data_IF_482988221914
#
_entry.id   IF_482988221914
#
_cell.length_a   1.000
_cell.length_b   1.000
_cell.length_c   1.000
_cell.angle_alpha   90.00
_cell.angle_beta   90.00
_cell.angle_gamma   90.00
#
_symmetry.space_group_name_H-M   'P 1'
#
loop_
_entity.id
_entity.type
_entity.pdbx_description
1 polymer ?
#
# COMPACT_ATOMS: atom_id res chain seq x y z
N UNK A 1 1.17 -15.91 -6.31
CA UNK A 1 1.68 -14.67 -6.08
C UNK A 1 1.04 -13.82 -7.09
N UNK A 2 1.40 -13.76 -8.34
CA UNK A 2 0.96 -12.85 -9.37
C UNK A 2 -0.91 -13.24 -9.34
N UNK A 3 -1.36 -14.03 -9.35
CA UNK A 3 -2.82 -14.71 -9.37
C UNK A 3 -3.54 -14.31 -8.53
N UNK A 4 -3.38 -13.76 -7.26
CA UNK A 4 -4.25 -13.21 -6.55
C UNK A 4 -3.66 -11.94 -6.34
N UNK A 5 -2.85 -11.34 -7.30
CA UNK A 5 -3.01 -9.67 -7.62
C UNK A 5 -3.31 -9.30 -8.52
N UNK A 6 -3.40 -10.16 -9.36
CA UNK A 6 -4.37 -10.16 -10.98
C UNK A 6 -5.68 -10.01 -10.38
N UNK A 7 -5.98 -10.98 -9.60
CA UNK A 7 -7.67 -11.02 -8.94
C UNK A 7 -7.77 -9.89 -8.55
N UNK A 8 -7.02 -8.81 -7.08
CA UNK A 8 -7.28 -8.10 -6.61
C UNK A 8 -7.14 -6.83 -7.69
N UNK A 9 -6.64 -6.87 -8.57
CA UNK A 9 -6.29 -5.61 -9.86
C UNK A 9 -8.03 -5.63 -10.39
N UNK A 10 -8.32 -6.84 -10.52
CA UNK A 10 -10.00 -7.06 -11.20
C UNK A 10 -10.99 -6.44 -10.47
N UNK A 11 -10.80 -5.87 -8.82
CA UNK A 11 -11.81 -5.17 -8.61
C UNK A 11 -11.61 -3.48 -8.77
N UNK A 12 -12.97 -3.34 -8.61
CA UNK A 12 -13.66 -2.14 -8.91
C UNK A 12 -13.57 -0.78 -7.86
N UNK A 13 -14.08 -1.78 -6.76
CA UNK A 13 -14.49 -1.44 -5.33
C UNK A 13 -13.45 -1.64 -4.44
N UNK A 14 -13.06 -1.04 -2.99
CA UNK A 14 -12.06 -1.74 -2.02
C UNK A 14 -11.03 -1.04 -1.45
N UNK A 15 -11.16 -1.50 -1.08
CA UNK A 15 -9.62 -1.19 -0.48
C UNK A 15 -8.26 -1.84 -0.09
N UNK A 16 -7.00 -1.40 -1.21
CA UNK A 16 -6.04 -2.60 -1.26
C UNK A 16 -4.80 -1.61 -0.20
N UNK A 17 -4.64 -2.19 0.83
CA UNK A 17 -3.39 -1.91 1.63
C UNK A 17 -2.12 -2.07 1.41
N UNK A 18 -0.59 -1.49 1.15
CA UNK A 18 0.63 -1.85 1.19
C UNK A 18 1.06 -1.56 2.25
N UNK A 19 1.87 -2.69 2.72
CA UNK A 19 1.87 -2.45 4.43
C UNK A 19 3.52 -2.87 4.71
N UNK A 20 4.22 -2.46 5.35
CA UNK A 20 5.79 -2.53 5.78
C UNK A 20 6.22 -1.71 6.39
N UNK A 21 7.75 -1.96 7.10
CA UNK A 21 8.25 -0.65 7.48
C UNK A 21 9.26 0.35 6.16
N UNK A 22 9.72 1.62 7.02
CA UNK A 22 10.12 2.57 6.10
C UNK A 22 11.52 1.55 5.37
N UNK A 23 11.36 2.01 3.81
CA UNK A 23 12.11 1.75 3.05
C UNK A 23 12.08 0.21 2.16
N UNK A 24 10.98 -0.15 2.71
CA UNK A 24 11.06 -1.73 2.50
C UNK A 24 9.56 -1.81 0.29
N UNK A 25 9.63 -0.54 -0.21
CA UNK A 25 9.47 -0.37 -1.59
C UNK A 25 8.04 -0.05 -1.48
N UNK A 26 7.01 0.47 -0.40
CA UNK A 26 6.07 0.12 -0.68
C UNK A 26 5.31 1.19 -1.36
N UNK A 27 5.80 2.57 -1.86
CA UNK A 27 5.66 3.71 -2.84
C UNK A 27 5.92 3.06 -3.92
N UNK A 28 6.77 2.23 -4.63
CA UNK A 28 6.96 1.71 -5.70
C UNK A 28 6.20 0.64 -5.69
N UNK A 29 5.72 -0.22 -4.97
CA UNK A 29 4.42 -0.93 -5.75
C UNK A 29 3.15 -0.43 -5.73
N UNK A 30 3.00 0.21 -4.75
CA UNK A 30 1.74 1.12 -5.01
C UNK A 30 1.34 2.04 -6.59
N UNK A 31 2.82 2.69 -6.86
CA UNK A 31 2.83 3.10 -7.99
C UNK A 31 2.67 2.15 -9.75
N UNK A 32 3.08 0.94 -8.85
CA UNK A 32 3.39 -0.01 -10.43
C UNK A 32 1.74 -0.66 -10.20
N UNK A 33 1.36 -1.22 -8.93
CA UNK A 33 -0.06 -0.74 -8.99
C UNK A 33 -1.15 -0.10 -9.75
N UNK A 34 -1.28 1.15 -9.06
CA UNK A 34 -2.18 1.91 -9.40
C UNK A 34 -2.29 2.31 -11.46
N UNK A 35 -0.44 1.93 -11.55
CA UNK A 35 0.02 1.69 -13.54
C UNK A 35 -0.96 1.16 -14.11
N UNK A 36 -0.75 0.10 -13.58
CA UNK A 36 -1.67 -1.18 -14.17
C UNK A 36 -3.16 -1.08 -14.10
N UNK A 37 -4.14 -0.52 -13.17
CA UNK A 37 -5.49 -0.16 -12.60
C UNK A 37 -5.43 1.23 -14.07
N UNK A 38 -4.23 1.61 -14.40
CA UNK A 38 -4.66 3.29 -15.42
C UNK A 38 -5.50 2.59 -16.88
N UNK A 39 -6.23 3.01 -17.16
CA UNK A 39 -6.53 2.62 -19.06
C UNK A 39 -7.58 4.48 -18.97
N UNK A 40 -7.74 4.18 -20.49
CA UNK A 40 -8.23 5.99 -21.17
C UNK A 40 -9.66 5.60 -20.35
N UNK A 41 -10.07 5.04 -19.78
CA UNK A 41 -11.43 4.64 -18.90
C UNK A 41 -11.75 4.87 -18.09
N UNK A 42 -10.24 5.20 -16.80
CA UNK A 42 -10.50 5.32 -15.38
C UNK A 42 -9.84 6.61 -14.75
N UNK A 43 -10.56 7.04 -13.93
CA UNK A 43 -10.21 8.12 -13.53
C UNK A 43 -9.32 8.10 -12.29
N UNK A 44 -8.09 8.06 -12.59
CA UNK A 44 -7.38 7.94 -11.52
C UNK A 44 -6.74 9.21 -10.63
N UNK A 45 -7.01 9.25 -9.32
CA UNK A 45 -6.45 10.69 -8.73
C UNK A 45 -5.79 10.31 -7.80
N UNK A 46 -4.36 11.22 -6.90
CA UNK A 46 -3.44 10.57 -6.31
C UNK A 46 -3.44 11.67 -4.92
N UNK A 47 -3.27 11.24 -3.93
CA UNK A 47 -3.25 12.01 -2.68
C UNK A 47 -1.49 11.53 -2.40
N UNK A 48 -0.65 12.63 -2.20
CA UNK A 48 0.66 12.22 -1.78
C UNK A 48 1.78 13.59 -1.44
N UNK A 49 2.58 13.29 -0.39
CA UNK A 49 3.34 14.01 0.53
C UNK A 49 4.76 13.01 0.55
N UNK A 50 5.36 13.93 -0.34
CA UNK A 50 5.60 14.90 -1.52
C UNK A 50 5.07 13.41 -3.08
N UNK A 51 4.71 14.32 -3.90
CA UNK A 51 4.49 13.25 -5.62
C UNK A 51 6.19 12.79 -5.28
N UNK A 52 6.32 11.37 -5.34
CA UNK A 52 7.90 10.93 -6.03
C UNK A 52 7.85 10.79 -7.24
N UNK A 53 6.95 10.44 -8.31
CA UNK A 53 7.22 10.12 -9.51
C UNK A 53 5.66 10.77 -10.28
N UNK A 54 5.96 11.07 -11.70
CA UNK A 54 4.80 11.25 -12.63
C UNK A 54 4.43 10.17 -12.92
N UNK A 55 2.60 10.33 -12.85
CA UNK A 55 2.43 9.08 -13.79
C UNK A 55 1.50 9.78 -14.77
N UNK A 56 2.21 9.52 -15.90
CA UNK A 56 0.91 9.75 -17.65
C UNK A 56 -0.26 9.51 -17.38
N UNK A 57 -1.64 10.44 -17.23
CA UNK A 57 -2.79 10.23 -17.34
C UNK A 57 -3.24 10.05 -15.71
N UNK A 58 -2.93 10.30 -15.17
CA UNK A 58 -3.43 10.35 -13.72
C UNK A 58 -2.96 11.53 -13.04
N UNK A 59 -4.00 12.34 -12.23
CA UNK A 59 -4.56 13.46 -11.97
C UNK A 59 -3.81 13.13 -10.49
N UNK A 60 -2.53 13.62 -10.33
CA UNK A 60 -1.48 13.90 -8.68
C UNK A 60 -1.57 15.05 -8.22
N UNK A 61 -2.17 14.59 -6.68
CA UNK A 61 -2.80 16.08 -6.21
C UNK A 61 -1.30 16.06 -4.67
N UNK A 62 -0.54 17.04 -4.40
CA UNK A 62 0.82 17.08 -3.75
C UNK A 62 -0.36 17.77 -2.63
N UNK A 63 0.10 17.24 -1.21
CA UNK A 63 -0.63 17.87 0.11
C UNK A 63 0.54 19.13 0.47
N UNK A 64 -0.17 20.46 0.68
CA UNK A 64 0.37 21.31 1.38
C UNK A 64 -0.65 21.95 2.72
N UNK A 65 -0.09 21.04 3.76
CA UNK A 65 -0.95 21.31 5.19
C UNK A 65 -0.55 23.13 5.51
N UNK A 66 0.64 23.92 4.57
CA UNK A 66 0.55 25.22 4.70
C UNK A 66 -0.60 25.81 4.81
N UNK A 67 -1.34 25.70 3.76
CA UNK A 67 -2.24 26.14 2.87
C UNK A 67 -3.51 25.56 3.47
N UNK A 68 -3.69 24.69 4.40
CA UNK A 68 -4.85 23.95 4.33
C UNK A 68 -5.18 22.54 3.28
N UNK A 69 -4.33 22.29 3.00
CA UNK A 69 -4.26 21.16 1.85
C UNK A 69 -3.57 20.10 2.61
N UNK A 70 -4.97 19.28 3.58
CA UNK A 70 -4.49 18.08 4.15
C UNK A 70 -4.73 16.82 3.35
N UNK A 71 -5.00 15.24 3.94
CA UNK A 71 -4.93 14.28 3.17
C UNK A 71 -6.50 13.85 3.43
N UNK A 72 -7.23 14.63 4.53
CA UNK A 72 -8.94 14.51 4.81
C UNK A 72 -9.44 15.33 3.74
N UNK A 73 -9.18 16.82 3.84
CA UNK A 73 -9.73 17.97 2.71
C UNK A 73 -9.74 17.86 1.57
N UNK A 74 -8.01 17.05 1.07
CA UNK A 74 -7.81 16.70 -0.13
C UNK A 74 -9.00 15.76 -0.78
N UNK A 75 -9.35 14.50 0.17
CA UNK A 75 -9.85 13.40 0.11
C UNK A 75 -11.54 13.64 -0.50
N UNK A 76 -11.77 14.54 0.71
CA UNK A 76 -13.21 15.27 0.29
C UNK A 76 -13.50 15.91 -1.53
N UNK A 77 -12.22 16.34 -1.35
CA UNK A 77 -12.86 17.79 -2.53
C UNK A 77 -12.51 16.51 -3.92
N UNK A 78 -11.54 15.10 -4.05
CA UNK A 78 -11.50 14.93 -5.04
C UNK A 78 -12.67 13.52 -5.12
N UNK A 79 -13.46 13.13 -4.01
CA UNK A 79 -14.15 11.99 -3.96
C UNK A 79 -15.37 13.15 -4.76
N UNK A 80 -15.37 14.54 -5.54
CA UNK A 80 -16.88 15.32 -5.83
C UNK A 80 -16.04 15.31 -7.37
N UNK A 81 -15.16 14.55 -7.92
CA UNK A 81 -14.42 14.62 -9.11
C UNK A 81 -14.75 13.52 -10.10
N UNK A 82 -15.03 12.37 -9.55
CA UNK A 82 -15.79 11.29 -10.33
C UNK A 82 -14.73 10.18 -10.33
N UNK A 83 -14.05 9.70 -9.09
CA UNK A 83 -12.63 9.24 -9.10
C UNK A 83 -13.16 7.93 -9.36
N UNK A 84 -12.31 6.98 -10.42
CA UNK A 84 -12.59 5.33 -10.18
C UNK A 84 -11.71 5.04 -9.35
N UNK A 85 -10.27 5.49 -9.36
CA UNK A 85 -9.41 4.79 -8.21
C UNK A 85 -8.50 6.24 -7.65
N UNK A 86 -8.64 6.09 -6.20
CA UNK A 86 -7.78 6.86 -5.22
C UNK A 86 -6.56 5.80 -4.61
N UNK A 87 -5.48 6.74 -5.00
CA UNK A 87 -4.36 6.36 -4.11
C UNK A 87 -4.02 7.56 -3.47
N UNK A 88 -3.96 7.15 -2.12
CA UNK A 88 -3.94 7.81 -1.14
C UNK A 88 -2.42 7.13 -0.22
N UNK A 89 -1.38 8.22 -0.66
CA UNK A 89 0.48 7.73 -0.05
C UNK A 89 0.20 7.37 1.08
N UNK A 90 -0.36 7.48 1.87
CA UNK A 90 -0.30 7.25 3.29
C UNK A 90 -1.55 7.48 3.95
N UNK A 91 -2.06 6.54 5.14
CA UNK A 91 -3.23 7.18 6.42
C UNK A 91 -2.58 7.31 7.67
N UNK A 92 -2.68 8.73 7.73
CA UNK A 92 -1.96 8.59 9.17
C UNK A 92 -3.11 8.69 10.14
N UNK A 93 -4.50 9.08 10.05
CA UNK A 93 -4.93 9.53 10.52
C UNK A 93 -6.15 9.09 10.59
N UNK A 94 -7.25 9.32 11.51
CA UNK A 94 -8.82 8.24 11.61
C UNK A 94 -9.39 8.90 10.77
N UNK A 95 -9.39 10.18 10.41
CA UNK A 95 -10.62 11.34 9.62
C UNK A 95 -10.02 10.89 8.21
N UNK A 96 -8.97 10.85 7.92
CA UNK A 96 -8.27 10.53 6.58
C UNK A 96 -9.43 8.76 6.31
N UNK A 97 -8.86 7.83 7.13
CA UNK A 97 -8.99 6.33 6.94
C UNK A 97 -10.53 6.15 7.29
N UNK A 98 -11.01 7.15 7.93
CA UNK A 98 -12.71 7.00 8.24
C UNK A 98 -13.22 7.53 6.18
N UNK A 99 -12.87 8.46 5.55
CA UNK A 99 -13.27 8.63 4.69
C UNK A 99 -12.36 8.15 3.22
N UNK A 100 -11.46 7.10 3.67
CA UNK A 100 -10.90 6.13 2.55
C UNK A 100 -11.68 5.12 2.61
N UNK A 101 -12.21 4.25 3.73
CA UNK A 101 -13.20 3.47 3.85
C UNK A 101 -14.60 3.63 3.19
N UNK A 102 -15.23 4.75 3.93
CA UNK A 102 -16.79 5.19 2.97
C UNK A 102 -16.33 5.22 1.13
N UNK A 103 -15.35 5.71 1.00
CA UNK A 103 -15.03 5.86 -0.56
C UNK A 103 -15.01 4.39 -1.11
N UNK A 104 -14.31 3.60 -0.21
CA UNK A 104 -14.49 2.31 -0.62
C UNK A 104 -15.66 1.54 -0.94
N UNK A 105 -16.61 2.01 0.13
CA UNK A 105 -17.61 1.13 0.36
C UNK A 105 -19.00 1.83 -1.19
N UNK A 106 -18.88 2.96 -1.10
CA UNK A 106 -19.66 4.09 -2.32
C UNK A 106 -19.35 3.19 -3.34
N UNK A 107 -18.05 2.60 -3.92
CA UNK A 107 -17.80 2.01 -5.14
C UNK A 107 -16.46 2.57 -5.76
N UNK A 108 -15.50 3.23 -4.58
CA UNK A 108 -14.44 3.72 -5.11
C UNK A 108 -13.09 2.36 -4.82
N UNK A 109 -12.13 1.99 -6.05
CA UNK A 109 -11.29 1.73 -5.72
C UNK A 109 -9.89 2.16 -4.65
N UNK A 110 -9.74 2.20 -3.70
CA UNK A 110 -8.78 2.70 -2.72
C UNK A 110 -7.14 2.11 -2.70
N UNK A 111 -6.37 2.84 -2.98
CA UNK A 111 -4.90 1.73 -2.93
C UNK A 111 -4.19 2.73 -1.47
N UNK A 112 -3.89 2.52 -0.64
CA UNK A 112 -2.92 3.17 0.20
C UNK A 112 -2.02 2.54 1.07
N UNK A 113 -1.16 3.27 1.88
CA UNK A 113 -0.18 2.89 2.71
C UNK A 113 -0.33 2.73 4.06
N UNK A 114 0.31 1.54 5.03
CA UNK A 114 0.00 1.63 6.16
C UNK A 114 1.56 1.35 6.96
N UNK A 115 2.14 1.49 8.20
CA UNK A 115 3.19 1.45 8.86
C UNK A 115 2.68 0.38 9.49
N UNK A 116 2.47 -0.59 9.35
CA UNK A 116 2.59 -1.70 9.99
C UNK A 116 3.64 -3.17 9.65
N UNK A 117 3.82 -4.29 10.35
CA UNK A 117 4.65 -4.87 10.11
C UNK A 117 3.70 -6.38 9.50
N UNK A 118 2.52 -6.36 9.38
CA UNK A 118 2.36 -7.76 8.86
C UNK A 118 0.62 -7.32 8.48
N UNK A 119 0.28 -8.19 7.77
CA UNK A 119 -1.33 -8.06 7.33
C UNK A 119 -2.47 -8.03 8.48
N UNK A 120 -1.97 -8.94 9.37
CA UNK A 120 -2.62 -9.37 10.94
C UNK A 120 -2.82 -7.48 11.64
N UNK A 121 -1.37 -7.38 11.88
CA UNK A 121 -1.27 -6.22 12.44
C UNK A 121 -2.09 -4.55 11.52
N UNK A 122 -2.55 -5.33 10.33
CA UNK A 122 -2.86 -3.96 9.66
C UNK A 122 -4.70 -3.70 9.81
N UNK A 123 -5.64 -4.79 10.31
CA UNK A 123 -6.28 -4.67 10.99
C UNK A 123 -6.73 -4.39 12.36
N UNK A 124 -5.76 -4.93 13.04
CA UNK A 124 -5.70 -3.93 14.48
C UNK A 124 -5.55 -2.86 14.37
N UNK A 125 -4.14 -1.85 13.48
CA UNK A 125 -3.85 -0.52 13.12
C UNK A 125 -5.05 0.45 12.53
N UNK A 126 -5.83 -0.70 11.93
CA UNK A 126 -6.84 0.41 11.57
C UNK A 126 -8.34 0.60 12.52
N UNK A 127 -8.33 -0.46 13.50
CA UNK A 127 -9.07 -0.95 14.78
C UNK A 127 -9.23 0.63 15.77
N UNK A 128 -7.38 0.76 15.96
CA UNK A 128 -6.98 1.55 16.81
C UNK A 128 -7.02 3.06 16.57
N UNK A 129 -7.08 2.96 14.98
CA UNK A 129 -7.49 4.26 14.05
C UNK A 129 -9.11 4.20 14.38
N UNK A 130 -9.77 3.96 14.84
CA UNK A 130 -10.87 3.70 15.21
C UNK A 130 -12.18 3.83 14.08
N UNK A 131 -11.92 2.60 12.97
CA UNK A 131 -12.41 2.14 12.53
C UNK A 131 -13.08 0.55 12.63
N UNK A 132 -14.73 0.94 12.54
CA UNK A 132 -15.43 -0.53 12.85
C UNK A 132 -14.74 -1.41 12.24
N UNK A 133 -14.75 -2.73 12.89
CA UNK A 133 -14.40 -4.01 12.47
C UNK A 133 -15.39 -4.39 11.80
N UNK A 134 -16.57 -4.37 10.94
CA UNK A 134 -17.32 -4.77 10.36
C UNK A 134 -17.04 -3.79 9.15
N UNK A 135 -16.67 -2.11 9.21
CA UNK A 135 -16.51 -1.71 7.87
C UNK A 135 -15.07 -2.14 7.22
N UNK A 136 -13.77 -2.72 8.18
CA UNK A 136 -12.70 -2.75 7.51
C UNK A 136 -13.20 -4.51 6.91
N UNK A 137 -14.24 -5.69 7.20
CA UNK A 137 -14.43 -6.49 6.63
C UNK A 137 -15.18 -6.17 5.37
N UNK A 138 -15.99 -5.18 5.59
CA UNK A 138 -16.70 -4.96 4.18
C UNK A 138 -15.57 -4.04 2.76
N UNK A 139 -14.59 -3.24 3.61
CA UNK A 139 -14.10 -2.28 2.64
C UNK A 139 -12.47 -2.89 2.57
N UNK A 140 -11.93 -3.89 3.00
CA UNK A 140 -10.71 -4.24 2.62
C UNK A 140 -10.48 -5.31 1.82
N UNK A 141 -10.34 -5.56 0.70
CA UNK A 141 -10.04 -6.44 -0.28
C UNK A 141 -9.17 -7.29 -0.21
N UNK A 142 -7.60 -6.59 0.48
CA UNK A 142 -6.16 -7.36 0.31
C UNK A 142 -5.74 -6.17 0.80
N UNK A 143 -4.41 -6.94 1.51
CA UNK A 143 -3.09 -6.35 2.35
C UNK A 143 -2.25 -7.25 2.22
N UNK A 144 -1.08 -6.29 0.80
CA UNK A 144 0.24 -7.05 0.55
C UNK A 144 1.03 -6.58 1.74
N UNK A 145 1.55 -7.24 2.42
CA UNK A 145 2.83 -6.82 3.74
C UNK A 145 4.27 -7.09 3.07
N UNK A 146 4.88 -6.13 2.69
CA UNK A 146 6.20 -6.31 2.20
C UNK A 146 7.19 -5.89 2.71
N UNK A 147 8.34 -6.67 2.19
CA UNK A 147 9.48 -6.61 3.10
C UNK A 147 10.83 -6.39 1.87
N UNK A 148 11.72 -5.64 2.09
CA UNK A 148 12.63 -5.83 0.98
C UNK A 148 13.97 -6.92 1.66
N UNK A 149 14.51 -7.86 0.88
CA UNK A 149 15.56 -8.09 1.71
C UNK A 149 16.93 -8.83 0.18
N UNK A 150 18.04 -8.66 1.07
CA UNK A 150 18.86 -8.49 0.00
C UNK A 150 19.42 -9.92 -1.34
N UNK A 151 19.44 -9.29 -2.23
CA UNK A 151 19.40 -10.86 -3.04
C UNK A 151 20.73 -11.28 -3.23
N UNK A 152 21.10 -12.48 -3.53
CA UNK A 152 22.54 -13.30 -3.56
C UNK A 152 22.79 -12.83 -4.76
N UNK A 153 24.04 -12.20 -4.64
CA UNK A 153 25.01 -12.26 -6.22
C UNK A 153 24.92 -13.68 -6.83
N UNK A 154 24.29 -13.44 -8.02
CA UNK A 154 24.53 -14.43 -8.77
C UNK A 154 25.58 -15.11 -9.36
N UNK A 155 26.87 -14.30 -9.20
CA UNK A 155 28.11 -14.72 -9.56
C UNK A 155 28.96 -15.41 -8.34
N UNK A 156 28.49 -14.98 -7.45
CA UNK A 156 29.19 -15.43 -5.88
C UNK A 156 29.18 -16.18 -5.39
N UNK A 157 27.47 -16.47 -5.47
CA UNK A 157 26.33 -17.14 -4.55
C UNK A 157 27.12 -18.67 -4.39
N UNK A 158 27.00 -19.07 -3.10
CA UNK A 158 27.55 -20.68 -3.16
C UNK A 158 26.08 -21.69 -2.22
N UNK A 159 26.10 -22.89 -2.64
CA UNK A 159 25.24 -23.52 -1.56
C UNK A 159 25.68 -24.10 -0.30
N UNK A 160 25.26 -23.47 0.57
CA UNK A 160 25.72 -23.85 1.85
C UNK A 160 24.39 -25.00 2.50
N UNK A 161 25.44 -26.54 3.32
CA UNK A 161 24.29 -26.92 3.52
C UNK A 161 23.77 -26.36 5.22
N UNK A 162 22.52 -26.43 5.18
CA UNK A 162 22.08 -25.20 6.74
C UNK A 162 22.57 -26.69 7.86
N UNK A 163 22.72 -26.13 8.85
CA UNK A 163 23.69 -26.56 9.98
C UNK A 163 22.44 -26.51 11.31
N UNK A 164 22.12 -27.13 12.31
CA UNK A 164 20.94 -27.42 13.17
C UNK A 164 20.88 -25.91 13.60
N UNK A 165 21.82 -24.63 13.82
CA UNK A 165 22.00 -23.96 14.29
C UNK A 165 21.61 -22.78 13.64
N UNK A 166 21.68 -23.26 12.28
CA UNK A 166 20.88 -22.16 11.15
C UNK A 166 19.55 -22.44 10.67
N UNK A 167 18.99 -23.53 11.30
CA UNK A 167 17.78 -23.95 11.12
C UNK A 167 16.99 -23.03 12.63
N UNK A 168 17.56 -22.89 13.46
CA UNK A 168 16.63 -22.10 14.40
C UNK A 168 17.30 -20.46 14.59
N UNK A 169 17.61 -20.37 13.84
CA UNK A 169 17.03 -18.52 13.52
C UNK A 169 16.57 -18.28 11.85
N UNK A 170 15.72 -19.38 11.85
CA UNK A 170 14.74 -18.88 10.67
C UNK A 170 13.75 -18.44 10.65
N UNK A 171 13.53 -18.03 11.75
CA UNK A 171 12.69 -16.68 12.33
C UNK A 171 13.07 -15.39 12.82
N UNK A 172 14.45 -15.39 12.65
CA UNK A 172 15.02 -14.00 12.54
C UNK A 172 16.33 -13.99 11.56
N UNK A 173 16.09 -14.29 10.26
CA UNK A 173 16.68 -14.18 9.06
C UNK A 173 16.94 -12.58 8.56
N UNK A 174 17.95 -11.99 9.12
CA UNK A 174 18.78 -11.05 9.07
C UNK A 174 19.43 -11.50 7.53
N UNK A 175 19.59 -11.18 6.50
CA UNK A 175 19.95 -11.43 5.34
C UNK A 175 21.49 -12.21 5.68
N UNK A 176 21.94 -13.31 5.36
CA UNK A 176 23.48 -13.19 4.93
C UNK A 176 24.10 -12.31 4.66
N UNK A 177 24.99 -11.94 4.64
CA UNK A 177 25.86 -10.90 4.52
C UNK A 177 26.78 -11.82 3.33
N UNK A 178 26.76 -11.32 2.30
CA UNK A 178 28.00 -12.31 1.26
C UNK A 178 29.04 -11.89 2.15
N UNK A 179 29.48 -12.89 2.96
CA UNK A 179 31.08 -12.76 3.24
C UNK A 179 31.71 -13.39 2.23
N UNK A 180 32.56 -12.60 1.75
CA UNK A 180 34.42 -12.91 0.92
C UNK A 180 35.00 -13.48 1.59
#
# INVERSE_FOLDING_TARGET
EDAKIDKLLGLTSGVIMIVGPTGSGKSSTMYTLVRELLSDRTNLITLEDPVEYHIKGATQVQINEKVGLTFASGLRSILRQDPDIIMIGELRDQETASIAVQASITGHLVVSTLHTNSSASTITRLEDMGIESYLIADSVIGVIAQRLVRRLCPFCKKPKQATRRSEEHTSELQSPACIS
#
